data_IF_202464161427
#
_entry.id   IF_202464161427
#
_cell.length_a   1.000
_cell.length_b   1.000
_cell.length_c   1.000
_cell.angle_alpha   90.00
_cell.angle_beta   90.00
_cell.angle_gamma   90.00
#
_symmetry.space_group_name_H-M   'P 1'
#
loop_
_entity.id
_entity.type
_entity.pdbx_description
1 polymer ?
#
# COMPACT_ATOMS: atom_id res chain seq x y z
N UNK A 1 0.60 -0.75 30.80
CA UNK A 1 0.69 -1.86 30.11
C UNK A 1 -0.43 -1.93 28.55
N UNK A 2 0.00 -1.29 27.92
CA UNK A 2 -1.06 -1.20 26.55
C UNK A 2 -0.97 -2.75 25.55
N UNK A 3 -1.95 -3.48 25.15
CA UNK A 3 -1.83 -4.39 24.48
C UNK A 3 -1.46 -4.54 23.49
N UNK A 4 -0.72 -5.96 23.51
CA UNK A 4 -0.05 -6.34 22.18
C UNK A 4 -1.09 -6.61 21.21
N UNK A 5 -1.87 -6.18 20.89
CA UNK A 5 -2.83 -5.59 19.20
C UNK A 5 -2.44 -5.39 18.07
N UNK A 6 -1.12 -4.87 18.04
CA UNK A 6 -0.46 -4.85 16.36
C UNK A 6 -0.25 -6.12 16.11
N UNK A 7 -1.30 -6.93 15.65
CA UNK A 7 -0.89 -8.24 14.47
C UNK A 7 0.20 -7.71 13.50
N UNK A 8 0.48 -8.94 12.82
CA UNK A 8 1.79 -8.64 12.00
C UNK A 8 1.62 -7.83 10.87
N UNK A 9 2.35 -7.21 10.39
CA UNK A 9 2.46 -6.22 9.75
C UNK A 9 2.09 -6.38 8.00
N UNK A 10 0.90 -6.73 8.03
CA UNK A 10 0.33 -6.99 6.51
C UNK A 10 -0.01 -5.99 5.74
N UNK A 11 0.70 -6.02 4.40
CA UNK A 11 0.48 -4.87 3.36
C UNK A 11 -0.82 -5.77 2.28
N UNK A 12 -1.02 -4.69 1.68
CA UNK A 12 -2.44 -4.63 0.71
C UNK A 12 -1.40 -5.07 -0.31
N UNK A 13 -2.11 -5.84 -1.57
CA UNK A 13 -1.44 -6.31 -2.48
C UNK A 13 -1.69 -4.89 -3.69
N UNK A 14 -0.44 -4.94 -4.16
CA UNK A 14 -0.11 -4.26 -5.14
C UNK A 14 -1.57 -3.41 -6.14
N UNK A 15 -1.90 -4.21 -6.71
CA UNK A 15 -3.25 -3.98 -7.57
C UNK A 15 -3.92 -3.27 -6.93
N UNK A 16 -4.64 -4.01 -6.00
CA UNK A 16 -5.86 -2.93 -4.80
C UNK A 16 -5.15 -1.48 -4.50
N UNK A 17 -4.41 -1.18 -4.32
CA UNK A 17 -3.50 0.53 -4.10
C UNK A 17 -3.68 1.04 -5.55
N UNK A 18 -3.01 0.46 -6.18
CA UNK A 18 -2.96 0.82 -7.55
C UNK A 18 -4.13 1.21 -8.35
N UNK A 19 -5.76 0.55 -8.00
CA UNK A 19 -6.71 0.53 -8.67
C UNK A 19 -7.23 1.87 -7.89
N UNK A 20 -7.04 1.73 -6.47
CA UNK A 20 -7.47 3.02 -5.52
C UNK A 20 -7.40 4.32 -6.16
N UNK A 21 -5.63 4.66 -6.38
CA UNK A 21 -4.88 5.76 -6.88
C UNK A 21 -5.65 5.99 -8.40
N UNK A 22 -5.90 5.15 -9.32
CA UNK A 22 -6.72 5.01 -10.17
C UNK A 22 -8.05 6.07 -10.52
N UNK A 23 -9.04 4.87 -9.25
CA UNK A 23 -10.04 5.67 -9.39
C UNK A 23 -9.97 6.85 -8.76
N UNK A 24 -9.35 7.14 -7.64
CA UNK A 24 -8.97 8.58 -7.27
C UNK A 24 -8.64 9.52 -7.98
N UNK A 25 -7.65 9.37 -8.99
CA UNK A 25 -7.33 10.61 -10.15
C UNK A 25 -8.66 10.51 -11.44
N UNK A 26 -9.53 9.11 -12.09
CA UNK A 26 -10.11 9.29 -12.69
C UNK A 26 -12.15 10.37 -11.97
N UNK A 27 -11.23 11.26 -10.58
CA UNK A 27 -12.25 11.80 -10.21
C UNK A 27 -11.59 12.72 -9.86
N UNK A 28 -10.21 13.37 -10.35
CA UNK A 28 -9.49 14.91 -10.70
C UNK A 28 -8.65 14.72 -9.79
N UNK A 29 -8.32 13.70 -8.69
CA UNK A 29 -7.66 13.59 -7.42
C UNK A 29 -5.79 13.85 -7.91
N UNK A 30 -4.86 14.69 -7.66
CA UNK A 30 -3.97 15.58 -8.29
C UNK A 30 -2.84 14.64 -7.66
N UNK A 31 -3.04 14.13 -6.05
CA UNK A 31 -1.63 14.24 -5.39
C UNK A 31 -2.90 13.01 -4.44
N UNK A 32 -1.63 11.67 -4.27
CA UNK A 32 -2.25 10.47 -2.91
C UNK A 32 -1.37 10.47 -2.38
N UNK A 33 -1.64 10.43 -0.82
CA UNK A 33 -0.46 10.39 0.35
C UNK A 33 -0.83 8.83 0.61
N UNK A 34 0.34 8.07 0.56
CA UNK A 34 0.16 6.94 1.04
C UNK A 34 0.81 6.79 2.21
N UNK A 35 -0.24 6.03 3.11
CA UNK A 35 -0.37 6.15 4.62
C UNK A 35 0.01 4.58 5.15
N UNK A 36 1.15 4.84 6.44
CA UNK A 36 1.25 3.34 6.53
C UNK A 36 2.15 3.25 7.79
N UNK A 37 2.27 1.86 8.77
CA UNK A 37 2.71 2.11 10.34
C UNK A 37 4.40 2.21 9.73
N UNK A 38 4.77 1.58 8.49
CA UNK A 38 6.21 1.60 8.37
C UNK A 38 6.44 1.23 6.54
N UNK A 39 6.33 2.52 6.40
CA UNK A 39 6.05 3.28 4.72
C UNK A 39 7.04 2.35 3.99
N UNK A 40 8.41 2.21 4.57
CA UNK A 40 9.57 1.56 3.75
C UNK A 40 9.79 -0.05 3.86
N UNK A 41 8.52 -0.25 4.99
CA UNK A 41 8.35 -1.94 4.91
C UNK A 41 6.85 -2.19 4.24
N UNK A 42 6.98 -1.55 3.18
CA UNK A 42 5.86 -2.34 2.63
C UNK A 42 5.83 -3.55 1.66
N UNK A 43 5.69 -4.49 0.96
CA UNK A 43 5.39 -5.55 0.75
C UNK A 43 4.30 -6.17 -0.25
N UNK A 44 3.44 -5.32 -0.98
CA UNK A 44 2.77 -6.27 -2.09
C UNK A 44 2.63 -7.01 -2.38
N UNK A 45 1.64 -7.92 -2.42
CA UNK A 45 1.70 -9.06 -3.76
C UNK A 45 1.68 -8.17 -5.05
N UNK A 46 2.50 -8.26 -5.82
CA UNK A 46 2.14 -7.82 -7.44
C UNK A 46 1.53 -8.92 -8.52
N UNK A 47 0.88 -8.19 -8.97
CA UNK A 47 -0.20 -9.57 -10.28
C UNK A 47 0.99 -11.00 -11.20
N UNK A 48 1.99 -10.22 -10.97
CA UNK A 48 2.80 -11.31 -10.81
C UNK A 48 3.51 -12.24 -10.36
N UNK A 49 3.18 -12.32 -9.27
CA UNK A 49 3.53 -12.95 -7.74
C UNK A 49 4.58 -12.87 -7.47
N UNK A 50 5.53 -11.37 -7.50
CA UNK A 50 6.89 -11.47 -6.73
C UNK A 50 5.90 -10.23 -5.50
N UNK A 51 6.97 -9.98 -4.67
CA UNK A 51 6.15 -9.03 -3.43
C UNK A 51 6.78 -7.60 -3.83
N UNK A 52 6.18 -6.42 -4.29
CA UNK A 52 6.53 -5.71 -4.71
C UNK A 52 6.81 -4.39 -3.11
N UNK A 53 7.78 -3.71 -3.46
CA UNK A 53 7.95 -2.84 -2.68
C UNK A 53 7.52 -0.98 -2.77
N UNK A 54 8.01 -0.26 -1.75
CA UNK A 54 7.48 1.27 -1.48
C UNK A 54 7.70 1.68 -3.14
N UNK A 55 8.81 1.44 -3.20
CA UNK A 55 9.41 1.63 -4.14
C UNK A 55 9.01 1.78 -5.81
N UNK A 56 8.26 0.70 -5.58
CA UNK A 56 7.33 0.55 -7.27
C UNK A 56 6.37 0.97 -6.82
N UNK A 57 5.69 1.71 -6.00
CA UNK A 57 4.77 2.64 -6.04
C UNK A 57 4.90 4.33 -6.68
N UNK A 58 6.09 4.68 -6.40
CA UNK A 58 6.63 6.14 -7.13
C UNK A 58 6.63 6.03 -8.67
#
# INVERSE_FOLDING_TARGET
>A
VVPYTRGEEVSRPLVDVLMEITSLTEKGVKEVTLLGQNVNGYRGEAPDGHIADFAELL
#
